data_IF_038886143975
#
_entry.id   IF_038886143975
#
_cell.length_a   1.000
_cell.length_b   1.000
_cell.length_c   1.000
_cell.angle_alpha   90.00
_cell.angle_beta   90.00
_cell.angle_gamma   90.00
#
_symmetry.space_group_name_H-M   'P 1'
#
loop_
_entity.id
_entity.type
_entity.pdbx_description
1 polymer ?
#
# COMPACT_ATOMS: atom_id res chain seq x y z
N UNK A 1 -18.92 -26.51 15.90
CA UNK A 1 -18.60 -26.55 14.81
C UNK A 1 -18.66 -24.96 14.43
N UNK A 2 -17.44 -25.02 14.05
CA UNK A 2 -16.87 -23.85 13.50
C UNK A 2 -17.42 -23.68 11.75
N UNK A 3 -18.19 -23.13 11.18
CA UNK A 3 -18.91 -22.63 10.29
C UNK A 3 -17.74 -21.88 9.48
N UNK A 4 -17.17 -23.04 8.08
CA UNK A 4 -16.27 -22.22 7.03
C UNK A 4 -16.87 -20.87 6.60
N UNK A 5 -16.65 -20.30 7.22
CA UNK A 5 -17.03 -19.02 7.00
C UNK A 5 -16.29 -18.38 5.61
N UNK A 6 -16.72 -17.70 4.49
CA UNK A 6 -15.93 -17.39 3.53
C UNK A 6 -15.07 -16.69 4.15
N UNK A 7 -13.88 -16.39 3.83
CA UNK A 7 -12.80 -15.06 4.76
C UNK A 7 -12.61 -14.16 3.12
N UNK A 8 -13.49 -12.92 2.94
CA UNK A 8 -12.77 -12.04 2.12
C UNK A 8 -11.45 -11.53 2.78
N UNK A 9 -10.53 -11.40 1.14
CA UNK A 9 -8.95 -10.80 1.20
C UNK A 9 -9.13 -9.65 0.66
N UNK A 10 -9.09 -8.52 0.88
CA UNK A 10 -8.76 -7.15 0.61
C UNK A 10 -7.79 -6.73 0.58
N UNK A 11 -6.92 -6.36 -0.81
CA UNK A 11 -5.66 -6.14 -1.08
C UNK A 11 -6.00 -4.17 -1.37
N UNK A 12 -5.11 -3.19 -0.38
CA UNK A 12 -5.12 -1.87 -0.51
C UNK A 12 -3.99 -1.63 -1.09
N UNK A 13 -4.25 -1.11 -2.26
CA UNK A 13 -3.29 -0.45 -3.45
C UNK A 13 -2.79 1.03 -3.42
N UNK A 14 -1.92 1.52 -2.53
CA UNK A 14 -1.66 2.94 -2.87
C UNK A 14 -0.79 3.41 -3.78
N UNK A 15 -1.48 4.69 -3.97
CA UNK A 15 -0.11 5.32 -4.41
C UNK A 15 0.87 5.83 -3.88
N UNK A 16 2.67 5.63 -4.31
CA UNK A 16 3.65 6.21 -3.32
C UNK A 16 3.50 7.64 -2.63
N UNK A 17 2.52 8.25 -2.51
CA UNK A 17 2.63 9.05 -1.24
C UNK A 17 2.00 9.43 0.08
N UNK A 18 2.69 9.76 1.08
CA UNK A 18 2.78 9.77 2.13
C UNK A 18 0.82 10.21 2.36
N UNK A 19 0.64 11.00 1.59
CA UNK A 19 -0.76 11.77 1.74
C UNK A 19 -1.86 10.43 1.24
N UNK A 20 -1.91 9.40 0.54
CA UNK A 20 -2.09 8.63 0.20
C UNK A 20 -2.25 7.11 1.16
N UNK A 21 -1.62 6.95 1.53
CA UNK A 21 -0.86 5.69 2.67
C UNK A 21 -2.13 5.82 4.35
N UNK A 22 -1.54 6.82 4.73
CA UNK A 22 -2.40 7.01 5.99
C UNK A 22 -3.97 6.83 5.93
N UNK A 23 -4.49 7.62 4.91
CA UNK A 23 -5.93 7.36 4.69
C UNK A 23 -6.47 5.77 4.23
N UNK A 24 -6.12 5.42 3.34
CA UNK A 24 -5.68 4.41 3.00
C UNK A 24 -5.45 3.18 4.38
N UNK A 25 -4.84 3.47 5.24
CA UNK A 25 -4.53 2.56 6.45
C UNK A 25 -6.01 2.30 7.22
N UNK A 26 -6.02 4.08 7.13
CA UNK A 26 -7.53 4.16 8.70
C UNK A 26 -8.64 3.69 7.80
N UNK A 27 -8.79 3.47 6.85
CA UNK A 27 -9.61 2.47 5.71
C UNK A 27 -9.82 0.83 6.16
N UNK A 28 -8.51 0.75 5.86
CA UNK A 28 -8.48 -0.82 6.06
C UNK A 28 -8.62 -1.62 7.46
N UNK A 29 -8.09 -0.69 8.21
CA UNK A 29 -8.54 -0.39 9.82
C UNK A 29 -10.18 -0.75 10.28
N UNK A 30 -10.93 0.50 9.09
CA UNK A 30 -12.02 -0.17 9.57
C UNK A 30 -12.87 -1.19 8.71
N UNK A 31 -12.17 -1.61 7.82
CA UNK A 31 -12.80 -2.59 6.80
C UNK A 31 -13.06 -4.33 7.62
N UNK A 32 -11.35 -4.01 8.48
CA UNK A 32 -11.03 -5.32 9.46
C UNK A 32 -12.37 -5.34 10.77
N UNK A 33 -12.51 -4.42 10.84
CA UNK A 33 -13.35 -4.05 12.27
C UNK A 33 -14.72 -5.22 11.66
N UNK A 34 -15.12 -5.85 10.74
CA UNK A 34 -15.81 -6.95 10.08
C UNK A 34 -15.55 -8.05 10.46
N UNK A 35 -16.53 -9.30 10.55
CA UNK A 35 -16.49 -10.83 10.63
C UNK A 35 -15.94 -11.18 9.24
N UNK A 36 -14.71 -11.97 9.12
CA UNK A 36 -14.34 -12.35 8.40
C UNK A 36 -13.81 -11.84 7.12
N UNK A 37 -13.29 -10.43 7.54
CA UNK A 37 -12.27 -9.52 6.80
C UNK A 37 -10.97 -9.27 6.70
N UNK A 38 -9.98 -9.88 6.29
CA UNK A 38 -8.47 -9.48 6.13
C UNK A 38 -8.66 -8.53 5.75
N UNK A 39 -7.43 -7.48 5.45
CA UNK A 39 -6.55 -6.93 4.82
C UNK A 39 -5.43 -6.62 4.86
N UNK A 40 -4.75 -6.26 3.34
CA UNK A 40 -3.30 -5.96 3.25
C UNK A 40 -3.19 -4.83 2.26
N UNK A 41 -2.18 -3.69 3.15
CA UNK A 41 -1.94 -2.99 2.40
C UNK A 41 -0.38 -2.87 2.03
N UNK A 42 -0.61 -2.86 0.57
CA UNK A 42 0.71 -2.69 -0.21
C UNK A 42 1.09 -1.43 -0.69
N UNK A 43 2.20 -1.18 -0.39
CA UNK A 43 3.21 0.39 -0.07
C UNK A 43 4.50 0.09 -1.26
N UNK A 44 4.41 1.68 -2.09
CA UNK A 44 6.15 0.86 -2.66
C UNK A 44 6.97 1.08 -1.66
N UNK A 45 8.14 0.29 -2.04
CA UNK A 45 9.55 0.09 -0.94
C UNK A 45 9.89 1.41 -0.29
N UNK A 46 9.79 2.29 -1.75
CA UNK A 46 10.32 3.64 -1.25
C UNK A 46 9.76 4.33 0.02
N UNK A 47 8.41 3.98 0.38
CA UNK A 47 7.35 4.55 1.11
C UNK A 47 8.11 4.12 2.33
N UNK A 48 8.40 2.86 2.90
CA UNK A 48 9.11 2.53 3.78
C UNK A 48 10.71 3.27 4.66
N UNK A 49 11.26 3.96 3.15
CA UNK A 49 12.59 4.48 3.62
C UNK A 49 12.88 5.95 3.88
N UNK A 50 11.45 6.46 3.92
CA UNK A 50 11.43 7.85 4.43
C UNK A 50 10.83 7.99 5.64
N UNK A 51 10.04 7.10 5.74
CA UNK A 51 9.09 7.04 7.71
C UNK A 51 9.13 6.01 8.12
N UNK A 52 8.49 6.02 9.21
CA UNK A 52 7.96 4.66 10.21
C UNK A 52 7.25 3.73 9.66
N UNK A 53 7.42 2.50 9.42
CA UNK A 53 6.61 1.97 8.53
C UNK A 53 4.84 1.80 9.57
N UNK A 54 3.72 2.04 8.62
CA UNK A 54 2.40 2.36 9.24
C UNK A 54 2.52 0.98 9.88
N UNK A 55 2.09 0.59 11.51
CA UNK A 55 2.40 -0.44 12.26
C UNK A 55 0.68 -0.50 12.62
N UNK A 56 0.08 -1.93 12.10
CA UNK A 56 -1.10 -2.22 12.93
C UNK A 56 -1.33 -3.57 12.99
N UNK A 57 -1.89 -3.72 13.84
CA UNK A 57 -2.66 -5.46 14.21
C UNK A 57 -3.61 -5.88 13.23
N UNK A 58 -4.31 -4.75 12.71
CA UNK A 58 -5.41 -5.03 12.00
C UNK A 58 -5.25 -5.30 10.26
N UNK A 59 -4.14 -4.80 10.07
CA UNK A 59 -3.80 -4.58 8.56
C UNK A 59 -2.68 -5.04 8.45
N UNK A 60 -2.38 -6.29 7.44
CA UNK A 60 -1.14 -6.69 6.88
C UNK A 60 -0.28 -5.49 6.12
N UNK A 61 1.00 -5.40 6.40
CA UNK A 61 1.64 -4.52 5.41
C UNK A 61 2.44 -5.13 4.32
N UNK A 62 2.45 -4.76 3.01
CA UNK A 62 3.18 -5.39 2.07
C UNK A 62 3.81 -4.38 1.05
N UNK A 63 4.71 -5.17 0.58
CA UNK A 63 5.93 -3.94 -0.33
C UNK A 63 5.82 -4.16 -1.87
N UNK A 64 5.33 -3.27 -2.67
CA UNK A 64 5.71 -3.74 -4.03
C UNK A 64 6.84 -2.69 -4.73
N UNK A 65 7.44 -2.77 -5.62
CA UNK A 65 8.14 -2.22 -6.43
C UNK A 65 7.27 -1.39 -7.69
N UNK A 66 7.52 0.20 -7.44
CA UNK A 66 7.18 0.98 -8.30
C UNK A 66 8.10 1.33 -9.41
N UNK A 67 9.18 0.84 -9.38
CA UNK A 67 10.51 1.14 -10.19
C UNK A 67 11.61 2.20 -9.82
N UNK A 68 11.08 2.96 -8.41
CA UNK A 68 12.01 3.94 -7.91
C UNK A 68 12.40 3.37 -6.35
N UNK A 69 12.73 2.20 -6.18
CA UNK A 69 12.35 1.92 -5.25
C UNK A 69 13.48 2.17 -3.77
N UNK A 70 14.56 3.21 -4.39
CA UNK A 70 15.59 3.48 -3.41
C UNK A 70 15.11 5.04 -2.57
N UNK A 71 14.42 6.01 -3.35
CA UNK A 71 13.95 7.45 -2.84
C UNK A 71 12.82 7.70 -3.62
N UNK A 72 12.09 7.02 -4.35
CA UNK A 72 10.89 7.16 -5.05
C UNK A 72 11.38 8.27 -6.18
N UNK A 73 9.71 9.28 -5.73
CA UNK A 73 10.18 10.67 -6.71
C UNK A 73 11.75 10.93 -7.04
N UNK A 74 12.72 11.10 -5.56
CA UNK A 74 14.29 11.56 -5.69
C UNK A 74 15.10 10.72 -6.70
N UNK A 75 14.93 9.85 -6.83
CA UNK A 75 15.83 8.60 -7.54
C UNK A 75 15.75 9.35 -8.92
N UNK A 76 14.42 9.98 -9.44
CA UNK A 76 14.05 10.64 -10.81
C UNK A 76 14.45 12.09 -10.71
N UNK A 77 14.24 12.62 -9.63
CA UNK A 77 14.95 13.68 -9.84
C UNK A 77 13.60 15.04 -10.24
N UNK A 78 12.74 14.52 -11.11
CA UNK A 78 11.69 15.32 -12.09
C UNK A 78 10.59 14.41 -11.54
N UNK A 79 9.38 15.39 -11.26
CA UNK A 79 8.08 14.66 -10.66
C UNK A 79 7.77 14.11 -12.46
N UNK A 80 7.71 14.83 -13.02
CA UNK A 80 6.84 14.42 -14.60
C UNK A 80 7.84 12.80 -14.79
N UNK A 81 8.99 12.97 -15.34
CA UNK A 81 9.55 11.87 -15.44
C UNK A 81 9.22 10.52 -14.43
N UNK A 82 9.08 10.65 -13.26
CA UNK A 82 8.32 9.93 -12.27
C UNK A 82 7.00 8.98 -12.51
N UNK A 83 6.11 10.24 -13.11
CA UNK A 83 4.72 9.95 -13.50
C UNK A 83 4.54 9.29 -14.93
N UNK A 84 5.90 9.61 -16.25
CA UNK A 84 5.97 8.72 -17.07
C UNK A 84 6.25 7.40 -17.01
N UNK A 85 6.84 7.07 -16.13
CA UNK A 85 7.56 5.68 -15.33
C UNK A 85 6.69 4.86 -15.46
N UNK A 86 5.95 5.27 -14.64
CA UNK A 86 4.95 5.14 -13.62
C UNK A 86 3.46 4.04 -14.42
N UNK A 87 3.17 5.47 -15.51
CA UNK A 87 2.40 5.55 -17.02
C UNK A 87 2.79 4.26 -17.90
N UNK A 88 4.25 4.55 -18.31
CA UNK A 88 4.82 3.44 -19.62
C UNK A 88 5.08 1.83 -18.95
N UNK A 89 4.55 2.23 -17.86
CA UNK A 89 5.07 0.40 -17.40
C UNK A 89 3.77 -0.56 -17.07
N UNK A 90 2.68 0.26 -17.14
CA UNK A 90 1.07 -0.23 -17.08
C UNK A 90 1.01 -1.28 -19.00
N UNK A 91 2.09 -1.39 -19.25
CA UNK A 91 1.76 -2.14 -20.52
C UNK A 91 2.61 -3.41 -20.68
#
# INVERSE_FOLDING_TARGET
MAGSGVTIHVLLLTYPAQGHINPLLQFGKRLAVHRNVRCTLAVARSSLTSTNPPQSSAVQLATFSDGCDASGYDEVGDVRAYLDRLEGRAR
#
